data_IF_171482504119
#
_entry.id   IF_171482504119
#
_cell.length_a   1.000
_cell.length_b   1.000
_cell.length_c   1.000
_cell.angle_alpha   90.00
_cell.angle_beta   90.00
_cell.angle_gamma   90.00
#
_symmetry.space_group_name_H-M   'P 1'
#
loop_
_entity.id
_entity.type
_entity.pdbx_description
1 polymer ?
#
# COMPACT_ATOMS: atom_id res chain seq x y z
N UNK A 1 -25.53 -20.73 -18.91
CA UNK A 1 -25.98 -19.17 -19.21
C UNK A 1 -26.00 -18.17 -17.58
N UNK A 2 -27.29 -18.61 -16.94
CA UNK A 2 -27.72 -17.85 -15.72
C UNK A 2 -26.68 -18.20 -14.61
N UNK A 3 -26.08 -19.53 -14.61
CA UNK A 3 -24.67 -19.33 -12.98
C UNK A 3 -23.62 -18.47 -13.91
N UNK A 4 -23.15 -18.31 -14.87
CA UNK A 4 -22.19 -17.35 -15.76
C UNK A 4 -22.05 -16.02 -15.22
N UNK A 5 -23.57 -15.43 -15.20
CA UNK A 5 -24.05 -14.18 -15.20
C UNK A 5 -23.74 -14.11 -13.58
N UNK A 6 -24.40 -15.50 -12.73
CA UNK A 6 -24.18 -14.77 -11.35
C UNK A 6 -22.78 -14.95 -10.52
N UNK A 7 -22.05 -15.62 -11.24
CA UNK A 7 -20.67 -15.62 -11.13
C UNK A 7 -20.18 -13.61 -11.86
N UNK A 8 -20.17 -13.75 -12.63
CA UNK A 8 -19.91 -12.47 -12.64
C UNK A 8 -20.51 -11.13 -12.12
N UNK A 9 -21.36 -10.92 -11.78
CA UNK A 9 -22.25 -10.24 -11.01
C UNK A 9 -21.66 -10.08 -9.86
N UNK A 10 -21.46 -11.57 -8.74
CA UNK A 10 -20.29 -11.30 -7.64
C UNK A 10 -19.03 -10.75 -8.11
N UNK A 11 -18.51 -11.41 -9.18
CA UNK A 11 -17.10 -10.53 -9.15
C UNK A 11 -16.94 -9.56 -9.65
N UNK A 12 -17.90 -8.90 -10.11
CA UNK A 12 -18.20 -7.31 -10.45
C UNK A 12 -18.04 -7.12 -8.68
N UNK A 13 -19.27 -6.69 -8.10
CA UNK A 13 -19.66 -6.78 -6.82
C UNK A 13 -17.97 -6.60 -5.67
N UNK A 14 -17.42 -8.27 -5.56
CA UNK A 14 -16.12 -7.46 -5.00
C UNK A 14 -15.36 -7.01 -5.80
N UNK A 15 -15.32 -6.46 -6.99
CA UNK A 15 -14.20 -5.10 -7.44
C UNK A 15 -14.73 -3.69 -6.92
N UNK A 16 -16.15 -3.39 -6.89
CA UNK A 16 -16.77 -2.55 -6.61
C UNK A 16 -16.50 -2.33 -5.32
N UNK A 17 -16.56 -3.38 -3.81
CA UNK A 17 -15.91 -3.27 -2.68
C UNK A 17 -14.48 -2.60 -2.30
N UNK A 18 -13.65 -3.67 -3.30
CA UNK A 18 -12.39 -3.44 -3.36
C UNK A 18 -11.99 -2.29 -4.22
N UNK A 19 -12.71 -1.36 -4.88
CA UNK A 19 -12.88 -0.21 -5.13
C UNK A 19 -13.09 0.84 -4.44
N UNK A 20 -14.22 0.70 -3.58
CA UNK A 20 -14.68 1.43 -2.78
C UNK A 20 -13.70 1.38 -1.08
N UNK A 21 -13.22 0.31 -0.81
CA UNK A 21 -12.19 0.16 0.15
C UNK A 21 -10.71 1.43 -0.56
N UNK A 22 -10.72 1.12 -1.41
CA UNK A 22 -9.40 2.21 -1.98
C UNK A 22 -9.62 3.40 -2.16
N UNK A 23 -10.93 4.12 -2.56
CA UNK A 23 -11.41 5.58 -2.38
C UNK A 23 -11.25 5.82 -1.01
N UNK A 24 -12.07 5.25 0.05
CA UNK A 24 -11.57 5.66 0.98
C UNK A 24 -10.60 5.94 1.77
N UNK A 25 -9.75 4.61 1.69
CA UNK A 25 -7.96 4.87 1.55
C UNK A 25 -7.48 6.00 1.11
N UNK A 26 -7.87 6.59 0.15
CA UNK A 26 -6.98 7.56 -0.67
C UNK A 26 -8.03 9.29 0.01
N UNK A 27 -9.02 9.19 0.13
CA UNK A 27 -9.40 10.22 0.79
C UNK A 27 -8.86 10.70 2.65
N UNK A 28 -9.12 9.32 3.52
CA UNK A 28 -8.04 9.18 4.40
C UNK A 28 -6.19 9.82 4.47
N UNK A 29 -6.02 9.00 3.62
CA UNK A 29 -4.36 10.04 3.10
C UNK A 29 -4.35 11.12 2.97
N UNK A 30 -5.39 11.95 1.75
CA UNK A 30 -5.53 13.26 1.69
C UNK A 30 -5.50 13.95 2.71
N UNK A 31 -6.53 14.10 3.60
CA UNK A 31 -6.95 14.50 4.82
C UNK A 31 -5.83 14.39 5.89
N UNK A 32 -4.94 13.59 5.61
CA UNK A 32 -4.24 13.67 6.94
C UNK A 32 -2.16 14.21 6.15
N UNK A 33 -2.10 14.82 4.95
CA UNK A 33 -1.36 15.44 4.36
C UNK A 33 -0.48 16.16 4.65
N UNK A 34 0.19 16.37 5.48
CA UNK A 34 1.48 16.72 6.11
C UNK A 34 1.49 16.68 7.36
N UNK A 35 0.06 15.69 8.27
CA UNK A 35 0.48 14.99 9.30
C UNK A 35 1.24 13.68 9.54
N UNK A 36 1.00 12.73 8.32
CA UNK A 36 1.89 11.45 8.25
C UNK A 36 3.44 11.21 8.96
N UNK A 37 3.36 10.42 10.38
CA UNK A 37 4.20 10.14 10.52
C UNK A 37 4.90 8.37 9.82
N UNK A 38 6.02 8.56 9.36
CA UNK A 38 6.57 7.28 9.01
C UNK A 38 8.17 6.49 9.62
N UNK A 39 7.37 5.32 10.13
CA UNK A 39 8.58 4.75 10.83
C UNK A 39 8.89 3.37 10.27
N UNK A 40 10.31 2.78 10.17
CA UNK A 40 10.17 1.55 10.00
C UNK A 40 10.20 0.85 10.85
N UNK A 41 9.19 -0.52 10.81
CA UNK A 41 8.87 -1.08 11.47
C UNK A 41 9.40 -2.36 11.44
N UNK A 42 9.99 -3.09 10.54
CA UNK A 42 10.86 -4.28 10.27
C UNK A 42 11.45 -3.99 8.53
N UNK A 43 12.88 -5.22 9.15
CA UNK A 43 13.65 -5.02 7.78
C UNK A 43 14.38 -6.44 7.28
N UNK A 44 13.76 -7.30 6.51
CA UNK A 44 14.09 -8.64 6.26
C UNK A 44 15.04 -8.63 5.06
N UNK A 45 15.65 -9.84 4.54
CA UNK A 45 15.98 -9.84 3.36
C UNK A 45 15.23 -11.21 2.50
N UNK A 46 14.97 -10.72 1.65
CA UNK A 46 13.93 -11.63 0.47
C UNK A 46 14.62 -12.01 -0.54
N UNK A 47 14.43 -13.17 -0.98
CA UNK A 47 14.47 -13.61 -2.37
C UNK A 47 13.77 -13.18 -3.50
N UNK A 48 14.40 -12.16 -4.49
CA UNK A 48 13.92 -11.57 -5.38
C UNK A 48 13.98 -12.41 -6.54
N UNK A 49 13.18 -12.64 -7.75
CA UNK A 49 12.85 -13.95 -8.73
C UNK A 49 14.01 -14.35 -9.05
N UNK A 50 15.37 -13.92 -9.13
CA UNK A 50 16.55 -14.06 -9.52
C UNK A 50 17.25 -15.10 -8.47
N UNK A 51 16.68 -15.22 -7.18
CA UNK A 51 17.18 -15.78 -6.25
C UNK A 51 17.84 -15.18 -5.71
N UNK A 52 18.16 -13.86 -5.54
CA UNK A 52 18.63 -12.94 -5.38
C UNK A 52 18.37 -11.90 -3.47
N UNK A 53 18.89 -12.55 -2.49
CA UNK A 53 18.75 -11.27 -1.20
C UNK A 53 18.35 -10.04 -1.30
N UNK A 54 17.46 -9.54 -1.40
CA UNK A 54 17.13 -8.00 -1.68
C UNK A 54 16.34 -7.55 0.03
N UNK A 55 17.27 -6.62 0.48
CA UNK A 55 16.54 -5.99 1.52
C UNK A 55 14.98 -5.36 1.40
N UNK A 56 13.98 -6.00 2.09
CA UNK A 56 13.06 -4.98 1.95
C UNK A 56 12.47 -4.83 3.61
N UNK A 57 11.86 -3.38 3.53
CA UNK A 57 11.25 -2.54 4.53
C UNK A 57 10.34 -2.45 5.28
N UNK A 58 9.21 -2.71 5.99
CA UNK A 58 8.11 -2.49 6.17
C UNK A 58 7.90 -0.70 6.76
N UNK A 59 7.68 -0.72 6.35
CA UNK A 59 6.98 1.08 6.70
C UNK A 59 5.98 0.97 7.36
N UNK A 60 5.68 1.48 8.24
CA UNK A 60 4.00 2.15 8.88
C UNK A 60 4.05 3.18 8.90
N UNK A 61 3.11 3.89 8.14
CA UNK A 61 2.41 5.34 8.04
C UNK A 61 1.40 5.45 9.16
N UNK A 62 0.96 6.48 9.71
CA UNK A 62 -0.08 6.68 10.14
C UNK A 62 -0.27 8.16 10.54
N UNK A 63 -1.32 8.44 11.01
CA UNK A 63 -1.54 9.77 11.18
C UNK A 63 -1.91 10.03 12.91
N UNK A 64 -1.01 11.15 13.03
CA UNK A 64 -0.71 11.02 15.24
C UNK A 64 -2.46 11.30 15.11
N UNK A 65 -3.14 10.71 16.45
CA UNK A 65 -4.33 10.92 17.00
C UNK A 65 -5.47 9.55 16.30
N UNK A 66 -4.61 9.05 15.14
CA UNK A 66 -5.68 7.85 14.69
C UNK A 66 -5.24 6.75 15.23
N UNK A 67 -5.26 6.18 16.71
CA UNK A 67 -5.15 4.97 17.13
C UNK A 67 -5.39 4.14 15.90
N UNK A 68 -6.17 3.79 15.20
CA UNK A 68 -6.74 2.67 14.52
C UNK A 68 -6.09 3.26 13.12
N UNK A 69 -5.74 4.29 12.47
CA UNK A 69 -5.48 3.99 11.28
C UNK A 69 -3.69 4.70 10.49
N UNK A 70 -3.70 3.47 10.73
CA UNK A 70 -1.92 3.07 10.41
C UNK A 70 -2.05 2.22 9.13
N UNK A 71 -1.28 2.53 7.74
CA UNK A 71 -0.80 1.21 6.69
C UNK A 71 0.82 0.88 6.98
N UNK A 72 0.81 -0.16 6.30
CA UNK A 72 1.96 -1.13 6.05
C UNK A 72 2.13 -0.90 4.82
N UNK A 73 3.34 0.01 4.68
CA UNK A 73 4.20 -0.20 2.95
C UNK A 73 5.26 -1.28 2.91
N UNK A 74 5.30 -1.80 1.72
CA UNK A 74 6.71 -2.76 1.90
C UNK A 74 7.68 -2.10 0.74
N UNK A 75 9.12 -1.79 1.22
CA UNK A 75 9.83 -0.99 0.15
C UNK A 75 10.98 -1.47 -0.14
N UNK A 76 11.82 -1.85 -0.91
CA UNK A 76 13.17 -1.89 -1.57
C UNK A 76 14.10 -0.87 -1.52
N UNK A 77 15.57 -0.88 -1.37
CA UNK A 77 16.47 0.18 -1.53
C UNK A 77 15.94 0.81 -3.04
N UNK A 78 15.72 0.36 -4.03
CA UNK A 78 15.63 0.83 -5.75
C UNK A 78 14.40 1.79 -5.23
N UNK A 79 13.41 1.06 -4.68
CA UNK A 79 12.25 2.12 -4.65
C UNK A 79 12.56 3.24 -4.02
N UNK A 80 13.47 3.99 -2.89
CA UNK A 80 14.03 4.83 -2.07
C UNK A 80 14.73 5.51 -3.08
N UNK A 81 15.67 5.63 -3.94
CA UNK A 81 16.32 6.16 -5.09
C UNK A 81 15.45 6.58 -5.93
N UNK A 82 14.74 6.16 -6.27
CA UNK A 82 13.87 6.50 -7.39
C UNK A 82 12.99 7.77 -6.56
N UNK A 83 12.52 7.40 -5.25
CA UNK A 83 11.94 8.63 -4.67
C UNK A 83 12.54 9.50 -4.54
N UNK A 84 14.06 9.33 -4.34
CA UNK A 84 14.92 10.62 -4.31
C UNK A 84 15.41 10.92 -5.63
N UNK A 85 15.00 10.79 -6.46
CA UNK A 85 15.44 10.88 -7.89
C UNK A 85 13.89 11.96 -8.22
N UNK A 86 12.86 11.51 -7.95
CA UNK A 86 11.85 12.23 -7.84
C UNK A 86 11.58 13.53 -7.36
N UNK A 87 12.08 13.46 -5.98
CA UNK A 87 11.82 14.93 -4.99
C UNK A 87 12.72 15.86 -5.38
N UNK A 88 13.96 15.29 -5.98
CA UNK A 88 15.37 16.51 -6.11
C UNK A 88 15.20 16.65 -7.80
N UNK A 89 14.25 16.37 -8.36
CA UNK A 89 14.00 16.66 -9.97
C UNK A 89 12.90 17.65 -9.95
#
# INVERSE_FOLDING_TARGET
>A
MVQTLEKEMESMRGQCDRLAAYIERLQAWIQGLGLWTASIHSSQLVKDSNLKLVPYFAILVSVPDSSRSGWVVTKTIPDFHCLQQRLFL
#
